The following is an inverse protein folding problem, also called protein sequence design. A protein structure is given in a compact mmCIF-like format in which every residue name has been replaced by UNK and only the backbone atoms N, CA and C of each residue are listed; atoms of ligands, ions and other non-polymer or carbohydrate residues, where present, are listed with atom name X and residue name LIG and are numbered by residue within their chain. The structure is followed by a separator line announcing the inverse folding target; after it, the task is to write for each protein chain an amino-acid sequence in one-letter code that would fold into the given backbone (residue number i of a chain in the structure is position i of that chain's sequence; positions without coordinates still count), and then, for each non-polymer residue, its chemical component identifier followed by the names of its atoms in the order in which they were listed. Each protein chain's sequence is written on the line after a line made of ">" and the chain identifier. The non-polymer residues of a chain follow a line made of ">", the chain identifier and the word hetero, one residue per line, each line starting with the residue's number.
data_IF_559823384845
#
_entry.id   IF_559823384845
#
_cell.length_a   1.000
_cell.length_b   1.000
_cell.length_c   1.000
_cell.angle_alpha   90.00
_cell.angle_beta   90.00
_cell.angle_gamma   90.00
#
_symmetry.space_group_name_H-M   'P 1'
#
loop_
_entity.id
_entity.type
_entity.pdbx_description
1 polymer ?
#
# COMPACT_ATOMS: atom_id res chain seq x y z
N UNK A 1 28.71 3.33 -87.75
CA UNK A 1 30.26 2.20 -88.41
C UNK A 1 30.83 1.29 -86.98
N UNK A 2 30.37 0.32 -86.75
CA UNK A 2 31.54 -1.21 -86.57
C UNK A 2 32.21 -0.85 -85.06
N UNK A 3 31.58 -1.68 -84.37
CA UNK A 3 31.88 -2.30 -83.19
C UNK A 3 33.44 -3.27 -83.24
N UNK A 4 34.15 -3.35 -82.73
CA UNK A 4 35.41 -3.98 -81.99
C UNK A 4 35.78 -4.49 -80.89
N UNK A 5 35.85 -5.51 -80.26
CA UNK A 5 36.31 -6.55 -80.27
C UNK A 5 37.84 -6.31 -79.70
N UNK A 6 38.08 -6.87 -78.69
CA UNK A 6 38.53 -7.85 -78.07
C UNK A 6 39.87 -7.48 -77.06
N UNK A 7 40.48 -8.58 -75.99
CA UNK A 7 39.82 -10.05 -75.99
C UNK A 7 39.68 -10.03 -73.94
N UNK A 8 39.24 -11.46 -73.94
CA UNK A 8 39.43 -11.71 -72.23
C UNK A 8 40.74 -12.33 -72.19
N UNK A 9 41.25 -12.56 -71.32
CA UNK A 9 42.29 -13.19 -70.27
C UNK A 9 42.07 -13.96 -69.02
N UNK A 10 42.51 -15.25 -69.53
CA UNK A 10 41.80 -16.19 -68.26
C UNK A 10 42.85 -16.50 -67.24
N UNK A 11 42.74 -16.48 -66.21
CA UNK A 11 43.67 -16.92 -65.03
C UNK A 11 43.22 -17.84 -64.06
N UNK A 12 42.95 -18.85 -63.93
CA UNK A 12 43.68 -19.77 -62.95
C UNK A 12 44.34 -19.46 -61.62
N UNK A 13 43.33 -19.48 -60.62
CA UNK A 13 44.13 -19.24 -59.28
C UNK A 13 43.52 -20.38 -58.29
N UNK A 14 44.31 -21.42 -58.49
CA UNK A 14 44.26 -22.92 -57.17
C UNK A 14 43.75 -22.41 -56.19
N UNK A 15 42.34 -22.87 -55.02
CA UNK A 15 42.08 -22.56 -53.93
C UNK A 15 43.23 -23.46 -53.26
N UNK A 16 43.91 -22.86 -51.91
CA UNK A 16 44.59 -23.15 -50.82
C UNK A 16 43.29 -23.36 -49.71
N UNK A 17 42.48 -24.39 -49.37
CA UNK A 17 42.11 -24.52 -48.36
C UNK A 17 42.71 -24.05 -47.02
N UNK A 18 42.67 -23.73 -46.19
CA UNK A 18 43.62 -23.28 -44.94
C UNK A 18 42.04 -23.08 -44.26
N UNK A 19 41.64 -24.82 -43.44
CA UNK A 19 40.81 -24.37 -42.63
C UNK A 19 41.31 -23.80 -40.81
N UNK A 20 40.57 -22.69 -41.16
CA UNK A 20 40.79 -22.37 -39.39
C UNK A 20 39.22 -21.63 -38.82
N UNK A 21 39.00 -22.89 -38.13
CA UNK A 21 37.37 -22.74 -37.28
C UNK A 21 37.75 -21.41 -36.46
N UNK A 22 36.25 -20.35 -37.49
CA UNK A 22 36.08 -19.78 -36.29
C UNK A 22 36.09 -19.93 -34.74
N UNK A 23 36.72 -19.41 -34.16
CA UNK A 23 35.93 -19.50 -32.26
C UNK A 23 35.22 -18.77 -32.52
N UNK A 24 33.42 -18.80 -32.05
CA UNK A 24 32.59 -18.25 -32.20
C UNK A 24 32.02 -18.11 -30.60
N UNK A 25 32.92 -16.48 -30.33
CA UNK A 25 33.10 -16.09 -29.28
C UNK A 25 31.66 -15.54 -29.50
N UNK A 26 30.87 -16.07 -28.76
CA UNK A 26 29.05 -15.31 -28.68
C UNK A 26 29.30 -14.40 -27.19
N UNK A 27 30.26 -13.15 -27.52
CA UNK A 27 29.92 -11.95 -26.70
C UNK A 27 28.63 -11.61 -27.15
N UNK A 28 27.72 -12.20 -25.94
CA UNK A 28 26.24 -11.51 -25.42
C UNK A 28 26.41 -10.62 -24.31
N UNK A 29 27.06 -9.52 -25.21
CA UNK A 29 26.49 -8.49 -24.77
C UNK A 29 25.08 -8.51 -24.69
N UNK A 30 24.70 -9.00 -23.05
CA UNK A 30 23.46 -8.12 -22.83
C UNK A 30 23.64 -6.92 -22.81
N UNK A 31 22.75 -5.88 -23.95
CA UNK A 31 22.14 -4.61 -23.52
C UNK A 31 21.76 -4.46 -22.76
N UNK A 32 22.12 -3.99 -21.66
CA UNK A 32 21.49 -3.25 -20.26
C UNK A 32 20.34 -2.53 -21.08
N UNK A 33 19.18 -1.89 -21.79
CA UNK A 33 18.53 -1.47 -21.69
C UNK A 33 18.61 -0.15 -20.72
N UNK A 34 18.69 0.87 -21.01
CA UNK A 34 18.96 2.14 -20.08
C UNK A 34 17.42 1.86 -19.41
N UNK A 35 17.32 1.92 -17.79
CA UNK A 35 16.01 1.89 -17.24
C UNK A 35 15.65 3.43 -17.21
N UNK A 36 14.33 3.38 -18.36
CA UNK A 36 13.89 4.85 -18.52
C UNK A 36 13.32 5.10 -17.04
N UNK A 37 13.81 6.48 -16.75
CA UNK A 37 13.63 6.73 -15.45
C UNK A 37 12.17 7.02 -15.45
N UNK A 38 11.01 6.40 -14.91
CA UNK A 38 10.12 5.92 -14.75
C UNK A 38 9.56 7.19 -13.90
N UNK A 39 8.65 8.68 -14.14
CA UNK A 39 8.58 9.43 -13.00
C UNK A 39 7.26 9.60 -12.81
N UNK A 40 7.21 9.62 -11.50
CA UNK A 40 5.77 9.90 -10.87
C UNK A 40 5.05 11.00 -10.91
N UNK A 41 3.99 10.76 -11.09
CA UNK A 41 3.31 12.28 -11.57
C UNK A 41 1.52 11.87 -11.35
N UNK A 42 0.89 13.13 -11.40
CA UNK A 42 -0.11 13.54 -11.46
C UNK A 42 -0.41 14.49 -12.47
N UNK A 43 -0.73 13.78 -13.76
CA UNK A 43 -1.29 14.67 -15.08
C UNK A 43 -2.90 14.95 -15.00
N UNK A 44 -2.68 15.93 -15.62
CA UNK A 44 -4.40 16.94 -15.35
C UNK A 44 -4.56 17.29 -16.85
N UNK A 45 -6.08 16.73 -17.29
CA UNK A 45 -6.22 17.31 -18.34
C UNK A 45 -7.62 18.02 -18.49
N UNK A 46 -7.77 18.79 -19.18
CA UNK A 46 -8.60 19.39 -19.64
C UNK A 46 -9.62 18.96 -20.53
N UNK A 47 -10.74 19.12 -21.06
CA UNK A 47 -11.60 19.12 -21.81
C UNK A 47 -11.48 20.02 -23.21
N UNK A 48 -11.36 19.54 -24.24
CA UNK A 48 -11.42 19.94 -25.66
C UNK A 48 -12.88 19.77 -26.20
N UNK A 49 -13.22 20.88 -26.97
CA UNK A 49 -14.75 21.05 -27.77
C UNK A 49 -15.37 19.61 -28.13
N UNK A 50 -14.68 18.81 -28.55
CA UNK A 50 -15.03 17.40 -28.48
C UNK A 50 -15.00 16.36 -27.43
N UNK A 51 -15.24 16.57 -26.58
CA UNK A 51 -15.27 16.24 -24.98
C UNK A 51 -13.89 15.17 -24.87
N UNK A 52 -13.20 15.18 -25.69
CA UNK A 52 -11.42 14.25 -25.33
C UNK A 52 -10.69 15.05 -24.56
N UNK A 53 -10.00 14.28 -24.03
CA UNK A 53 -9.35 14.38 -22.60
C UNK A 53 -7.41 15.70 -23.61
N UNK A 54 -7.58 16.55 -23.49
CA UNK A 54 -6.52 17.10 -23.40
C UNK A 54 -5.22 17.06 -22.26
N UNK A 55 -4.18 16.68 -22.72
CA UNK A 55 -3.18 16.98 -21.80
C UNK A 55 -3.03 18.49 -21.02
N UNK A 56 -3.04 19.52 -20.34
CA UNK A 56 -2.33 20.40 -19.75
C UNK A 56 -1.36 19.97 -18.79
N UNK A 57 -0.99 19.79 -17.82
CA UNK A 57 0.47 19.73 -17.17
C UNK A 57 0.48 18.26 -16.50
N UNK A 58 1.93 18.64 -15.78
CA UNK A 58 2.03 17.39 -15.05
C UNK A 58 2.26 17.79 -13.99
N UNK A 59 2.15 17.38 -12.82
CA UNK A 59 2.46 17.64 -11.24
C UNK A 59 3.20 16.41 -10.72
N UNK A 60 5.22 16.62 -10.57
CA UNK A 60 6.03 15.54 -10.21
C UNK A 60 5.73 15.14 -8.77
N UNK A 61 6.06 13.77 -8.40
CA UNK A 61 5.98 13.57 -7.35
C UNK A 61 7.11 14.31 -6.38
N UNK A 62 6.85 14.32 -5.52
CA UNK A 62 8.20 14.57 -4.27
C UNK A 62 8.36 13.70 -3.03
N UNK A 63 9.44 13.83 -2.49
CA UNK A 63 9.01 12.60 -0.49
C UNK A 63 8.63 13.90 -0.18
N UNK A 64 7.99 15.13 -0.02
CA UNK A 64 7.75 15.65 0.70
C UNK A 64 5.81 15.76 0.32
N UNK A 65 5.06 16.71 1.44
CA UNK A 65 3.66 17.17 1.05
C UNK A 65 4.50 18.08 -0.25
N UNK A 66 3.35 17.77 -0.97
CA UNK A 66 3.00 19.08 -1.80
C UNK A 66 2.02 19.16 -2.24
N UNK A 67 1.58 20.42 -2.37
CA UNK A 67 0.43 21.70 -2.42
C UNK A 67 0.39 22.24 -3.78
N UNK A 68 0.23 21.88 -4.41
CA UNK A 68 -0.11 22.94 -6.08
C UNK A 68 -1.50 23.53 -5.95
N UNK A 69 -1.49 25.05 -6.21
CA UNK A 69 -2.27 25.93 -6.43
C UNK A 69 -2.40 26.37 -7.82
N UNK A 70 -3.42 25.41 -8.53
CA UNK A 70 -3.22 25.67 -10.04
C UNK A 70 -3.62 27.44 -10.21
N UNK A 71 -4.06 28.69 -9.45
CA UNK A 71 -3.84 29.60 -9.49
C UNK A 71 -2.76 29.84 -10.05
N UNK A 72 -1.23 29.83 -9.04
CA UNK A 72 0.31 30.38 -9.24
C UNK A 72 0.97 29.33 -10.07
N UNK A 73 -0.52 28.81 -11.19
CA UNK A 73 0.33 28.36 -12.49
C UNK A 73 2.08 27.42 -12.52
N UNK A 74 2.28 27.06 -11.19
CA UNK A 74 4.00 26.62 -11.29
C UNK A 74 4.25 25.36 -12.16
N UNK A 75 3.28 24.73 -12.69
CA UNK A 75 3.71 23.27 -13.49
C UNK A 75 2.77 23.21 -14.58
N UNK A 76 2.83 24.88 -15.14
CA UNK A 76 1.96 24.74 -16.34
C UNK A 76 0.22 24.64 -16.24
N UNK A 77 -0.37 24.23 -15.27
CA UNK A 77 -2.07 24.27 -15.03
C UNK A 77 -2.27 25.16 -14.40
N UNK A 78 -3.59 25.22 -15.55
CA UNK A 78 -4.48 26.37 -15.46
C UNK A 78 -5.63 26.20 -14.25
N UNK A 79 -5.87 27.24 -13.65
CA UNK A 79 -6.92 27.30 -12.77
C UNK A 79 -8.54 26.95 -13.46
N UNK A 80 -9.17 26.01 -12.53
CA UNK A 80 -10.55 26.09 -13.49
C UNK A 80 -10.83 25.34 -14.68
N UNK A 81 -9.65 24.90 -14.78
CA UNK A 81 -9.89 24.05 -16.35
C UNK A 81 -9.76 22.46 -16.38
N UNK A 82 -9.45 21.91 -15.57
CA UNK A 82 -9.54 20.78 -15.68
C UNK A 82 -10.93 19.73 -15.28
N UNK A 83 -10.61 18.37 -16.34
CA UNK A 83 -12.08 17.53 -16.35
C UNK A 83 -11.35 16.35 -15.56
N UNK A 84 -10.06 15.87 -15.73
CA UNK A 84 -9.81 14.40 -15.92
C UNK A 84 -8.52 14.95 -15.07
N UNK A 85 -8.48 13.68 -14.84
CA UNK A 85 -6.68 13.37 -14.10
C UNK A 85 -6.20 11.94 -14.59
N UNK A 86 -4.98 11.95 -14.55
CA UNK A 86 -4.23 10.31 -14.62
C UNK A 86 -3.22 10.36 -13.70
N UNK A 87 -2.97 9.22 -12.92
CA UNK A 87 -1.83 8.89 -11.90
C UNK A 87 -0.76 8.05 -13.35
N UNK A 88 0.57 8.40 -13.06
CA UNK A 88 1.80 7.86 -13.32
C UNK A 88 2.81 7.13 -12.47
N UNK A 89 2.72 5.94 -12.49
CA UNK A 89 3.62 5.34 -11.56
C UNK A 89 3.35 5.55 -10.35
N UNK A 90 2.06 5.90 -9.78
CA UNK A 90 2.02 6.50 -8.11
C UNK A 90 2.42 5.72 -7.08
N UNK A 91 3.06 5.88 -5.99
CA UNK A 91 3.68 4.79 -5.15
C UNK A 91 2.27 4.26 -4.61
N UNK A 92 2.17 2.85 -3.94
CA UNK A 92 1.17 3.13 -3.11
C UNK A 92 0.89 3.70 -1.53
N UNK A 93 -0.24 4.09 -1.09
CA UNK A 93 -0.33 4.60 0.36
C UNK A 93 -0.18 6.42 0.19
N UNK A 94 0.34 7.01 -1.11
CA UNK A 94 0.28 8.11 -1.35
C UNK A 94 -1.26 8.30 -1.35
N UNK A 95 -1.56 9.34 -0.65
CA UNK A 95 -2.68 10.16 -0.29
C UNK A 95 -3.09 11.37 -1.54
N UNK A 96 -4.05 11.92 -2.32
CA UNK A 96 -4.18 12.70 -3.53
C UNK A 96 -5.33 13.30 -3.09
N UNK A 97 -5.17 14.62 -2.67
CA UNK A 97 -6.61 15.57 -2.76
C UNK A 97 -6.88 16.41 -4.05
N UNK A 98 -7.82 16.34 -4.45
CA UNK A 98 -8.34 17.32 -5.31
C UNK A 98 -9.46 18.41 -4.90
N UNK A 99 -9.25 19.57 -5.07
CA UNK A 99 -10.05 20.22 -5.07
C UNK A 99 -10.26 21.48 -5.11
N UNK A 100 -11.54 22.17 -4.99
CA UNK A 100 -12.38 23.43 -5.95
C UNK A 100 -11.75 24.67 -5.04
N UNK A 101 -10.76 24.32 -4.05
CA UNK A 101 -10.01 26.22 -3.89
C UNK A 101 -8.92 25.98 -3.96
N UNK A 102 -8.57 27.33 -4.59
CA UNK A 102 -7.25 27.32 -4.42
C UNK A 102 -6.12 27.29 -3.46
N UNK A 103 -6.73 27.41 -2.63
CA UNK A 103 -5.83 27.70 -1.35
C UNK A 103 -5.31 26.47 -0.44
N UNK A 104 -5.39 25.24 -1.17
CA UNK A 104 -5.09 24.03 -1.00
C UNK A 104 -5.76 23.20 0.56
N UNK A 105 -6.41 24.06 1.21
CA UNK A 105 -6.87 23.90 2.62
C UNK A 105 -7.73 22.69 2.36
N UNK A 106 -7.50 21.33 2.69
CA UNK A 106 -8.87 19.91 2.84
C UNK A 106 -9.47 19.96 3.96
N UNK A 107 -9.32 20.85 4.99
CA UNK A 107 -10.22 21.13 6.00
C UNK A 107 -11.45 22.17 5.62
N UNK A 108 -11.37 23.04 4.57
CA UNK A 108 -12.12 24.08 4.06
C UNK A 108 -13.62 23.35 3.91
N UNK A 109 -14.72 23.99 5.35
CA UNK A 109 -15.67 23.39 4.87
C UNK A 109 -17.04 23.83 4.30
N UNK A 110 -16.01 25.08 3.61
CA UNK A 110 -16.85 26.30 2.62
C UNK A 110 -16.16 25.92 0.91
N UNK A 111 -15.63 24.51 0.95
CA UNK A 111 -14.82 24.27 -0.34
C UNK A 111 -16.19 23.61 -1.21
N UNK A 112 -16.33 24.05 -2.35
CA UNK A 112 -17.48 23.38 -3.37
C UNK A 112 -17.29 22.08 -3.35
N UNK A 113 -16.35 21.37 -3.58
CA UNK A 113 -15.86 19.82 -3.46
C UNK A 113 -14.61 19.24 -3.32
N UNK A 114 -14.39 18.24 -2.68
CA UNK A 114 -13.07 17.82 -2.20
C UNK A 114 -13.36 16.05 -1.99
N UNK A 115 -12.44 15.87 -3.05
CA UNK A 115 -11.82 14.49 -3.11
C UNK A 115 -10.68 13.99 -2.87
N UNK A 116 -10.63 12.98 -1.89
CA UNK A 116 -9.40 12.17 -0.98
C UNK A 116 -9.51 10.59 -1.74
N UNK A 117 -8.33 10.81 -2.64
CA UNK A 117 -8.01 9.56 -3.28
C UNK A 117 -6.81 9.17 -2.49
N UNK A 118 -6.63 7.54 -2.51
CA UNK A 118 -5.36 6.94 -2.05
C UNK A 118 -4.92 5.69 -2.78
N UNK A 119 -3.74 5.87 -3.46
CA UNK A 119 -3.10 4.94 -4.18
C UNK A 119 -3.04 3.55 -3.42
N UNK A 120 -3.03 2.61 -4.45
CA UNK A 120 -3.46 0.74 -3.30
C UNK A 120 -2.42 -0.34 -3.73
N UNK A 121 -1.99 0.35 -4.81
CA UNK A 121 -1.35 -0.77 -5.77
C UNK A 121 0.61 -0.08 -5.67
N UNK A 122 1.28 -1.20 -5.74
CA UNK A 122 2.80 -0.58 -5.26
C UNK A 122 3.18 0.52 -5.99
N UNK A 123 2.67 0.13 -7.10
CA UNK A 123 2.78 1.22 -8.60
C UNK A 123 1.55 1.45 -9.03
N UNK A 124 0.89 2.86 -9.20
CA UNK A 124 -0.30 3.37 -9.62
C UNK A 124 -0.09 3.79 -11.15
N UNK A 125 -0.54 3.44 -12.21
CA UNK A 125 -0.80 4.10 -13.62
C UNK A 125 -2.25 3.60 -13.92
N UNK A 126 -2.70 4.85 -14.32
CA UNK A 126 -4.49 4.56 -14.62
C UNK A 126 -4.74 5.73 -16.11
N UNK A 127 -5.59 5.04 -16.69
CA UNK A 127 -6.31 5.65 -18.16
C UNK A 127 -6.45 7.42 -17.45
N UNK A 128 -7.37 7.94 -18.27
CA UNK A 128 -7.93 9.40 -17.73
C UNK A 128 -9.03 9.21 -16.43
N UNK A 129 -9.17 9.61 -15.45
CA UNK A 129 -10.41 9.56 -14.46
C UNK A 129 -10.92 10.81 -14.90
N UNK A 130 -12.41 10.82 -14.63
CA UNK A 130 -13.29 11.74 -14.45
C UNK A 130 -13.31 12.58 -13.49
N UNK A 131 -12.93 13.50 -13.50
CA UNK A 131 -13.15 14.35 -11.82
C UNK A 131 -14.79 14.26 -11.27
N UNK A 132 -15.35 14.56 -12.16
CA UNK A 132 -17.13 14.68 -12.00
C UNK A 132 -17.79 13.38 -11.71
N UNK A 133 -17.02 12.41 -12.13
CA UNK A 133 -17.63 10.98 -12.10
C UNK A 133 -17.01 10.18 -10.47
N UNK A 134 -16.16 11.08 -9.64
CA UNK A 134 -15.64 11.14 -8.16
C UNK A 134 -17.25 11.19 -7.03
N UNK A 135 -17.96 11.81 -7.69
CA UNK A 135 -19.61 12.51 -6.84
C UNK A 135 -19.98 11.19 -6.64
N UNK A 136 -20.15 10.39 -7.55
CA UNK A 136 -21.05 8.65 -7.24
C UNK A 136 -20.50 7.99 -6.24
N UNK A 137 -18.57 8.04 -6.60
CA UNK A 137 -18.17 7.05 -5.56
C UNK A 137 -18.17 7.87 -4.42
N UNK A 138 -18.37 9.40 -3.97
CA UNK A 138 -18.38 9.70 -2.85
C UNK A 138 -19.75 9.82 -2.22
N UNK A 139 -20.48 9.75 -2.89
CA UNK A 139 -21.71 9.79 -2.23
C UNK A 139 -21.91 8.14 -2.03
N UNK A 140 -21.67 7.11 -2.61
CA UNK A 140 -21.25 6.12 -1.95
C UNK A 140 -20.44 5.91 -1.39
N UNK A 141 -19.37 6.01 -0.49
CA UNK A 141 -18.06 6.09 0.60
C UNK A 141 -19.37 6.72 1.86
N UNK A 142 -20.25 8.08 1.73
CA UNK A 142 -20.23 8.72 2.56
C UNK A 142 -21.41 8.04 3.42
N UNK A 143 -22.32 7.19 2.24
CA UNK A 143 -23.59 5.93 2.73
C UNK A 143 -22.96 4.89 3.34
N UNK A 144 -21.68 4.83 3.03
CA UNK A 144 -21.07 3.37 3.25
C UNK A 144 -19.72 4.17 3.95
N UNK A 145 -19.06 4.42 5.08
CA UNK A 145 -18.05 5.03 5.69
C UNK A 145 -16.99 3.83 5.38
N UNK A 146 -16.84 2.26 5.77
CA UNK A 146 -16.07 1.30 6.11
C UNK A 146 -15.77 0.87 4.78
N UNK A 147 -16.88 0.76 3.44
CA UNK A 147 -17.06 -0.14 2.64
C UNK A 147 -15.53 0.80 1.93
N UNK A 148 -14.72 -0.02 1.03
CA UNK A 148 -13.83 0.22 0.44
C UNK A 148 -14.21 0.56 -1.23
N UNK A 149 -14.37 1.61 -1.55
CA UNK A 149 -14.62 2.78 -3.01
C UNK A 149 -13.78 2.64 -3.85
N UNK A 150 -13.44 1.80 -4.56
CA UNK A 150 -12.51 1.60 -6.23
C UNK A 150 -13.16 2.34 -7.01
N UNK A 151 -12.38 3.51 -7.59
CA UNK A 151 -12.73 4.22 -8.70
C UNK A 151 -11.89 3.80 -9.61
N UNK A 152 -11.04 3.34 -9.60
CA UNK A 152 -10.35 2.64 -10.92
C UNK A 152 -9.25 1.61 -10.59
N UNK A 153 -8.84 0.83 -11.11
CA UNK A 153 -7.82 -0.39 -10.81
C UNK A 153 -6.61 0.73 -9.53
N UNK A 154 -6.68 0.33 -8.74
CA UNK A 154 -5.64 0.71 -7.53
C UNK A 154 -5.52 2.15 -7.23
N UNK A 155 -7.13 2.75 -7.63
CA UNK A 155 -7.13 3.84 -6.38
C UNK A 155 -8.47 3.65 -5.84
N UNK A 156 -8.76 4.18 -4.57
CA UNK A 156 -9.50 4.33 -3.76
C UNK A 156 -9.92 5.55 -3.12
N UNK A 157 -11.21 5.98 -3.57
CA UNK A 157 -11.48 7.45 -3.27
C UNK A 157 -11.99 6.76 -1.07
N UNK A 158 -11.08 7.50 -0.02
CA UNK A 158 -11.13 7.57 0.89
C UNK A 158 -12.54 8.42 1.33
N UNK A 159 -12.69 9.61 0.82
CA UNK A 159 -13.62 10.09 1.50
C UNK A 159 -13.73 11.98 0.84
N UNK A 160 -14.20 12.76 1.16
CA UNK A 160 -14.81 13.91 1.11
C UNK A 160 -15.89 14.63 1.05
N UNK A 161 -16.01 15.73 0.40
CA UNK A 161 -16.93 16.65 0.66
C UNK A 161 -17.71 16.98 -0.61
N UNK A 162 -18.63 17.18 -0.63
CA UNK A 162 -19.51 18.21 -1.84
C UNK A 162 -20.57 18.64 -1.31
N UNK A 163 -20.23 20.24 -1.67
CA UNK A 163 -21.38 21.28 -1.31
C UNK A 163 -22.06 21.87 -2.55
N UNK A 164 -21.45 21.98 -3.68
CA UNK A 164 -21.98 22.43 -5.13
C UNK A 164 -21.77 21.58 -6.18
N UNK A 165 -22.33 21.40 -7.03
CA UNK A 165 -22.82 20.57 -8.24
C UNK A 165 -21.61 20.82 -9.09
N UNK A 166 -20.84 21.94 -9.47
CA UNK A 166 -20.03 22.65 -10.15
C UNK A 166 -18.64 21.74 -10.04
N UNK A 167 -18.60 20.98 -10.58
CA UNK A 167 -16.87 20.17 -10.61
C UNK A 167 -16.21 20.51 -11.85
N UNK A 168 -16.51 20.20 -13.14
CA UNK A 168 -16.28 20.30 -14.20
C UNK A 168 -15.76 21.70 -14.50
N UNK A 169 -14.07 21.67 -14.67
CA UNK A 169 -13.75 22.76 -14.84
C UNK A 169 -13.32 23.80 -13.58
N UNK A 170 -13.56 23.29 -12.33
CA UNK A 170 -13.05 23.61 -11.18
C UNK A 170 -12.27 23.42 -10.33
N UNK A 171 -11.31 22.45 -10.27
CA UNK A 171 -9.63 22.15 -10.26
C UNK A 171 -9.02 23.28 -9.77
N UNK A 172 -8.91 23.59 -8.95
CA UNK A 172 -8.08 24.79 -8.19
C UNK A 172 -6.59 24.87 -7.60
N UNK A 173 -6.32 23.36 -6.93
CA UNK A 173 -5.72 22.75 -6.06
C UNK A 173 -5.43 21.26 -6.38
N UNK A 174 -4.35 20.73 -6.14
CA UNK A 174 -4.07 19.12 -5.99
C UNK A 174 -3.31 19.26 -5.10
N UNK A 175 -3.58 18.86 -3.86
CA UNK A 175 -2.29 17.84 -2.96
C UNK A 175 -2.12 16.62 -2.85
N UNK A 176 -0.84 16.10 -2.76
CA UNK A 176 -0.07 15.10 -2.81
C UNK A 176 0.70 14.96 -1.53
N UNK A 177 0.19 14.13 -0.53
CA UNK A 177 1.26 13.58 0.60
C UNK A 177 1.96 11.84 0.09
N UNK A 178 2.86 11.83 -0.33
CA UNK A 178 3.79 10.37 -0.38
C UNK A 178 3.51 9.86 0.81
N UNK A 179 3.27 8.04 0.23
CA UNK A 179 3.88 7.51 1.14
C UNK A 179 5.01 8.12 1.76
N UNK A 180 4.94 7.54 3.47
CA UNK A 180 6.91 7.65 3.86
C UNK A 180 7.82 7.02 3.35
N UNK A 181 8.94 7.45 2.30
CA UNK A 181 9.44 6.56 1.63
C UNK A 181 10.22 5.75 1.72
N UNK A 182 9.96 4.82 0.73
CA UNK A 182 10.40 3.34 1.44
C UNK A 182 12.42 3.44 1.39
N UNK A 183 12.84 3.46 3.22
CA UNK A 183 14.08 3.87 3.67
C UNK A 183 15.15 2.30 3.01
N UNK A 184 14.23 1.05 2.93
CA UNK A 184 14.94 0.14 2.05
C UNK A 184 15.31 0.63 1.08
N UNK A 185 15.45 1.10 -0.06
CA UNK A 185 16.20 1.30 -0.94
C UNK A 185 17.43 2.64 -1.39
N UNK A 186 17.90 2.55 -0.17
CA UNK A 186 19.17 3.44 0.08
C UNK A 186 20.51 2.35 -0.43
N UNK A 187 21.04 2.88 -1.38
CA UNK A 187 22.44 2.08 -1.70
C UNK A 187 23.08 1.39 -0.71
N UNK A 188 23.33 2.29 0.69
CA UNK A 188 24.00 2.09 1.45
C UNK A 188 23.52 0.81 2.86
N UNK A 189 22.48 0.81 2.63
CA UNK A 189 22.19 -0.32 4.29
C UNK A 189 22.44 -1.66 3.68
N UNK A 190 23.59 -2.24 4.13
CA UNK A 190 24.04 -3.91 4.07
C UNK A 190 23.19 -4.57 4.17
N UNK A 191 22.28 -5.06 4.12
CA UNK A 191 20.76 -5.99 4.03
C UNK A 191 21.47 -7.05 5.10
N UNK A 192 20.79 -6.96 6.53
CA UNK A 192 21.84 -8.01 8.00
C UNK A 192 21.28 -9.56 7.30
N UNK A 193 22.53 -9.68 6.99
CA UNK A 193 22.53 -11.04 6.14
C UNK A 193 21.85 -12.15 7.02
N UNK A 194 20.82 -12.87 6.35
CA UNK A 194 20.43 -14.60 6.79
C UNK A 194 20.74 -14.75 6.94
N UNK A 195 21.11 -15.01 8.59
CA UNK A 195 21.98 -16.48 8.91
C UNK A 195 21.46 -17.51 8.88
N UNK A 196 21.30 -17.76 7.43
CA UNK A 196 21.77 -19.55 7.82
C UNK A 196 20.95 -20.47 8.51
N UNK A 197 20.27 -21.66 8.21
CA UNK A 197 19.43 -22.94 9.10
C UNK A 197 20.37 -23.42 8.31
N UNK A 198 21.12 -24.28 8.98
CA UNK A 198 21.95 -25.02 8.96
C UNK A 198 20.69 -26.42 9.01
N UNK A 199 20.76 -26.86 8.39
CA UNK A 199 19.64 -28.41 8.11
C UNK A 199 21.17 -29.29 7.78
N UNK A 200 20.96 -30.33 7.90
CA UNK A 200 22.23 -31.50 7.68
C UNK A 200 21.43 -32.66 7.04
N UNK A 201 21.80 -32.84 5.74
CA UNK A 201 21.62 -34.00 4.95
C UNK A 201 20.37 -34.50 4.02
N UNK A 202 20.08 -34.22 3.03
CA UNK A 202 20.25 -35.54 2.43
C UNK A 202 18.94 -35.15 1.17
N UNK A 203 18.96 -35.54 -0.27
CA UNK A 203 18.20 -35.59 -1.08
C UNK A 203 17.35 -33.84 -1.92
N UNK A 204 18.16 -33.74 -3.31
CA UNK A 204 18.17 -33.02 -4.14
C UNK A 204 16.54 -33.03 -4.93
N UNK A 205 15.42 -32.29 -4.43
CA UNK A 205 14.97 -31.42 -5.26
C UNK A 205 14.65 -30.14 -5.50
N UNK A 206 15.08 -29.71 -6.42
CA UNK A 206 15.09 -28.00 -6.62
C UNK A 206 13.76 -27.22 -5.60
N UNK A 207 13.98 -26.81 -4.40
CA UNK A 207 12.65 -26.48 -3.62
C UNK A 207 12.19 -25.07 -4.46
N UNK A 208 11.26 -25.51 -4.77
CA UNK A 208 10.12 -24.03 -5.31
C UNK A 208 9.77 -23.29 -4.45
N UNK A 209 10.56 -22.27 -4.41
CA UNK A 209 10.95 -21.16 -3.83
C UNK A 209 9.34 -20.27 -3.21
N UNK A 210 8.64 -21.21 -2.73
CA UNK A 210 7.25 -20.39 -2.39
C UNK A 210 7.49 -18.93 -1.62
N UNK A 211 6.61 -18.14 -2.05
CA UNK A 211 6.94 -16.72 -1.19
C UNK A 211 6.37 -16.98 0.27
N UNK A 212 6.93 -16.04 1.13
CA UNK A 212 6.49 -16.30 2.36
C UNK A 212 4.78 -16.10 2.53
N UNK A 213 4.31 -16.82 3.16
CA UNK A 213 3.02 -16.51 3.77
C UNK A 213 2.87 -15.24 4.52
N UNK A 214 2.19 -14.52 4.16
CA UNK A 214 1.82 -13.35 5.19
C UNK A 214 0.91 -13.52 6.11
N UNK A 215 1.33 -13.45 7.25
CA UNK A 215 0.87 -13.54 8.43
C UNK A 215 0.87 -12.81 9.78
N UNK A 216 -0.12 -12.30 10.97
CA UNK A 216 0.19 -12.33 12.11
C UNK A 216 0.38 -13.44 13.16
N UNK A 217 1.34 -12.85 14.11
CA UNK A 217 1.86 -13.97 15.00
C UNK A 217 1.48 -13.00 16.55
N UNK A 218 0.65 -13.89 17.01
CA UNK A 218 0.24 -13.60 18.63
C UNK A 218 1.14 -14.07 19.66
N UNK A 219 1.13 -13.60 20.50
CA UNK A 219 1.89 -14.12 21.59
C UNK A 219 1.38 -13.34 23.35
N UNK A 220 1.35 -14.78 23.77
CA UNK A 220 1.34 -14.82 25.38
C UNK A 220 2.38 -13.62 26.34
N UNK A 221 1.62 -13.74 27.53
CA UNK A 221 2.41 -12.82 28.43
C UNK A 221 3.94 -13.33 28.96
N UNK A 222 5.00 -12.51 28.86
CA UNK A 222 6.22 -12.52 28.52
C UNK A 222 7.14 -13.19 29.62
N UNK A 223 6.40 -13.60 30.74
CA UNK A 223 7.12 -13.60 31.97
C UNK A 223 8.02 -15.13 31.99
N UNK A 224 7.67 -16.07 30.86
CA UNK A 224 8.15 -17.10 30.65
C UNK A 224 8.92 -17.02 29.33
N UNK A 225 9.17 -16.39 28.65
CA UNK A 225 9.64 -16.76 27.17
C UNK A 225 8.24 -16.23 26.39
N UNK A 226 8.17 -15.46 25.87
CA UNK A 226 6.74 -15.18 24.97
C UNK A 226 6.21 -16.44 23.87
N UNK A 227 5.69 -17.30 24.39
CA UNK A 227 5.12 -18.29 23.85
C UNK A 227 4.29 -17.75 22.74
N UNK A 228 4.41 -18.35 21.14
CA UNK A 228 3.60 -18.23 20.23
C UNK A 228 2.45 -19.01 20.59
N UNK A 229 1.16 -17.80 20.78
CA UNK A 229 -0.09 -18.98 20.49
C UNK A 229 -0.54 -19.28 19.49
N UNK A 230 -0.71 -18.51 18.18
CA UNK A 230 -1.37 -18.57 17.18
C UNK A 230 -0.77 -17.63 16.09
N UNK A 231 -1.07 -18.07 14.49
CA UNK A 231 -0.65 -17.09 13.43
C UNK A 231 -2.16 -16.92 12.74
N UNK A 232 -2.51 -15.96 12.34
CA UNK A 232 -3.58 -15.10 11.69
C UNK A 232 -3.33 -15.13 10.03
N UNK A 233 -3.53 -15.74 8.97
CA UNK A 233 -3.30 -15.73 7.93
C UNK A 233 -3.80 -14.05 7.46
N UNK A 234 -3.04 -13.50 6.46
CA UNK A 234 -3.41 -12.08 6.16
C UNK A 234 -4.50 -12.25 5.00
N UNK A 235 -5.75 -12.17 5.71
CA UNK A 235 -6.86 -11.93 4.41
C UNK A 235 -7.71 -11.08 4.68
N UNK A 236 -8.95 -10.62 4.09
CA UNK A 236 -10.37 -9.83 4.64
C UNK A 236 -11.45 -10.73 5.24
N UNK A 237 -10.83 -10.87 6.67
CA UNK A 237 -11.45 -11.29 7.23
C UNK A 237 -11.79 -10.69 9.22
N UNK A 238 -12.60 -11.14 9.67
CA UNK A 238 -12.75 -10.76 11.56
C UNK A 238 -12.98 -11.82 11.89
N UNK A 239 -11.62 -11.87 13.18
CA UNK A 239 -11.25 -13.21 13.25
C UNK A 239 -11.43 -12.65 15.11
N UNK A 240 -12.66 -13.92 15.56
CA UNK A 240 -13.12 -14.00 16.89
C UNK A 240 -11.39 -14.43 17.63
N UNK A 241 -11.61 -14.55 18.82
CA UNK A 241 -10.46 -15.20 19.23
C UNK A 241 -10.95 -15.86 20.24
N UNK A 242 -10.88 -17.04 20.67
CA UNK A 242 -11.56 -18.39 20.92
C UNK A 242 -12.33 -18.13 21.99
N UNK A 243 -13.42 -18.36 22.34
CA UNK A 243 -14.35 -18.86 23.86
C UNK A 243 -13.97 -18.23 24.88
N UNK A 244 -14.74 -16.84 25.26
CA UNK A 244 -14.81 -16.48 26.44
C UNK A 244 -16.24 -17.54 27.36
N UNK A 245 -15.68 -18.03 29.00
CA UNK A 245 -16.93 -18.82 29.49
C UNK A 245 -17.92 -17.78 29.12
N UNK A 246 -18.82 -17.58 29.55
CA UNK A 246 -19.84 -16.85 29.74
C UNK A 246 -20.31 -16.71 30.98
N UNK A 247 -21.18 -16.03 31.68
CA UNK A 247 -21.54 -15.92 33.33
C UNK A 247 -21.80 -17.49 34.05
N UNK A 248 -22.27 -17.68 33.08
CA UNK A 248 -22.68 -19.50 33.50
C UNK A 248 -21.73 -20.43 33.45
N UNK A 249 -20.58 -20.10 32.78
CA UNK A 249 -19.52 -21.25 32.65
C UNK A 249 -19.54 -21.97 31.30
N UNK A 250 -20.76 -21.69 30.38
CA UNK A 250 -21.13 -21.98 29.23
C UNK A 250 -19.88 -21.94 28.18
N UNK A 251 -18.99 -22.50 28.02
CA UNK A 251 -18.03 -22.19 27.06
C UNK A 251 -18.81 -22.08 25.83
N UNK A 252 -18.87 -20.72 25.45
CA UNK A 252 -19.62 -20.82 23.97
C UNK A 252 -18.30 -21.57 23.06
N UNK A 253 -19.26 -22.22 21.91
CA UNK A 253 -18.32 -23.38 21.50
C UNK A 253 -17.30 -22.59 20.23
N UNK A 254 -16.61 -23.72 19.65
CA UNK A 254 -15.36 -23.52 19.00
C UNK A 254 -15.72 -22.75 17.28
N UNK A 255 -16.53 -22.74 17.16
CA UNK A 255 -16.87 -22.37 15.54
C UNK A 255 -16.78 -20.91 15.21
N UNK A 256 -15.49 -20.27 14.71
CA UNK A 256 -15.74 -20.11 12.95
C UNK A 256 -14.45 -19.31 12.66
N UNK A 257 -13.33 -20.05 13.03
CA UNK A 257 -11.71 -19.43 12.52
C UNK A 257 -10.90 -20.50 12.53
N UNK A 258 -10.75 -21.83 13.52
CA UNK A 258 -9.52 -22.78 13.36
C UNK A 258 -8.34 -22.15 13.33
N UNK A 259 -7.99 -20.70 13.96
CA UNK A 259 -6.60 -20.53 14.10
C UNK A 259 -5.98 -20.29 15.94
N UNK A 260 -7.09 -21.24 16.81
CA UNK A 260 -6.66 -21.90 17.79
C UNK A 260 -5.96 -20.12 19.25
N UNK A 261 -6.16 -19.01 18.22
CA UNK A 261 -5.83 -17.91 19.14
C UNK A 261 -6.77 -17.63 20.77
N UNK A 262 -5.91 -17.93 22.11
CA UNK A 262 -6.65 -17.75 22.95
C UNK A 262 -7.59 -16.53 22.95
N UNK A 263 -8.35 -16.04 24.04
CA UNK A 263 -9.00 -15.05 23.88
C UNK A 263 -8.22 -14.37 25.46
N UNK A 264 -8.32 -13.16 25.66
CA UNK A 264 -7.95 -12.55 26.82
C UNK A 264 -6.69 -12.97 27.36
N UNK A 265 -5.66 -13.57 26.16
CA UNK A 265 -4.30 -14.39 26.77
C UNK A 265 -3.18 -13.63 25.82
N UNK A 266 -3.45 -12.50 25.19
CA UNK A 266 -2.56 -12.09 23.89
C UNK A 266 -1.81 -10.68 24.67
N UNK A 267 -0.83 -10.51 24.52
CA UNK A 267 -0.06 -9.67 25.35
C UNK A 267 0.86 -8.71 23.85
N UNK A 268 1.13 -9.34 23.11
CA UNK A 268 2.21 -9.28 21.92
C UNK A 268 1.57 -9.48 20.61
N UNK A 269 2.35 -9.04 19.48
CA UNK A 269 2.03 -9.51 18.23
C UNK A 269 3.28 -9.13 17.40
N UNK A 270 3.44 -9.89 16.12
CA UNK A 270 4.67 -9.75 15.50
C UNK A 270 3.73 -10.00 13.89
N UNK A 271 4.29 -9.19 13.11
CA UNK A 271 3.99 -8.95 11.48
C UNK A 271 4.43 -9.99 10.78
N UNK A 272 4.52 -10.39 9.72
CA UNK A 272 5.23 -11.04 8.96
C UNK A 272 5.40 -11.04 7.26
N UNK A 273 5.93 -10.55 6.69
CA UNK A 273 5.53 -10.08 5.56
C UNK A 273 4.01 -9.40 5.09
N UNK A 274 3.56 -8.69 5.77
CA UNK A 274 2.27 -8.08 6.19
C UNK A 274 1.97 -7.19 4.71
N UNK A 275 1.32 -7.20 3.76
CA UNK A 275 1.52 -5.96 2.49
C UNK A 275 1.25 -4.66 3.37
N UNK A 276 1.67 -3.62 2.21
CA UNK A 276 1.32 -2.34 2.46
C UNK A 276 -0.36 -2.21 2.26
N UNK A 277 -0.65 -0.75 3.26
CA UNK A 277 -2.01 0.11 3.09
C UNK A 277 -3.18 -1.40 4.09
N UNK A 278 -2.78 -2.50 4.62
CA UNK A 278 -3.69 -3.50 5.64
C UNK A 278 -3.67 -2.96 6.52
N UNK A 279 -4.72 -2.99 6.97
CA UNK A 279 -5.58 -2.51 8.01
C UNK A 279 -5.96 -3.66 9.37
N UNK A 280 -5.52 -3.34 10.13
CA UNK A 280 -5.41 -4.18 11.69
C UNK A 280 -5.89 -3.39 12.15
N UNK A 281 -7.15 -4.71 13.04
CA UNK A 281 -8.32 -3.80 13.80
C UNK A 281 -7.98 -4.22 15.37
N UNK A 282 -7.91 -3.88 16.52
CA UNK A 282 -7.70 -4.85 17.73
C UNK A 282 -8.85 -4.40 18.55
N UNK A 283 -9.41 -5.23 19.03
CA UNK A 283 -10.16 -4.66 20.44
C UNK A 283 -10.55 -5.89 20.88
N UNK A 284 -10.49 -5.08 22.68
CA UNK A 284 -10.52 -6.06 23.80
C UNK A 284 -12.00 -7.02 23.86
N UNK A 285 -13.14 -6.65 23.30
CA UNK A 285 -14.66 -6.89 22.92
C UNK A 285 -14.81 -7.96 21.96
N UNK A 286 -15.42 -8.74 22.13
CA UNK A 286 -15.62 -10.20 21.47
C UNK A 286 -16.18 -9.46 19.79
N UNK A 287 -17.01 -8.43 19.43
CA UNK A 287 -18.18 -7.38 18.81
C UNK A 287 -16.63 -7.20 17.79
N UNK A 288 -16.43 -7.28 17.51
CA UNK A 288 -15.44 -6.69 16.32
C UNK A 288 -16.24 -5.47 15.36
N UNK A 289 -17.41 -4.97 15.85
CA UNK A 289 -18.13 -4.32 15.37
C UNK A 289 -17.65 -2.58 15.40
N UNK A 290 -16.95 -2.15 14.48
CA UNK A 290 -16.35 -0.88 14.79
C UNK A 290 -17.21 0.44 13.99
N UNK A 291 -18.33 0.20 13.82
CA UNK A 291 -19.50 0.94 13.00
C UNK A 291 -20.18 1.62 14.17
N UNK A 292 -20.55 0.80 15.16
CA UNK A 292 -21.45 1.04 16.19
C UNK A 292 -21.09 1.94 17.33
N UNK A 293 -19.56 2.52 17.11
CA UNK A 293 -18.96 3.37 18.10
C UNK A 293 -19.11 4.86 17.93
N UNK A 294 -19.70 5.88 18.85
CA UNK A 294 -19.80 7.02 18.50
C UNK A 294 -18.18 7.36 19.38
N UNK A 295 -18.21 8.51 18.24
CA UNK A 295 -16.73 9.41 18.50
C UNK A 295 -17.11 10.19 19.64
N UNK A 296 -17.96 9.91 20.37
CA UNK A 296 -18.30 11.03 21.84
C UNK A 296 -17.52 10.19 23.25
N UNK A 297 -16.38 10.42 23.71
CA UNK A 297 -15.65 10.23 24.97
C UNK A 297 -16.34 9.30 25.58
N UNK A 298 -16.51 8.31 25.96
CA UNK A 298 -17.19 8.02 27.55
C UNK A 298 -18.46 6.77 27.27
N UNK A 299 -18.95 6.73 25.78
CA UNK A 299 -19.87 5.90 25.47
C UNK A 299 -19.56 4.38 24.96
N UNK A 300 -18.03 3.96 24.37
CA UNK A 300 -17.24 2.89 24.03
C UNK A 300 -17.74 1.53 25.25
N UNK A 301 -18.50 0.81 24.95
CA UNK A 301 -18.36 -0.68 25.82
C UNK A 301 -17.20 -1.32 25.24
N UNK A 302 -16.04 -1.11 24.48
CA UNK A 302 -14.61 -1.68 24.53
C UNK A 302 -14.12 -0.79 25.64
N UNK A 303 -13.43 -1.88 26.47
CA UNK A 303 -11.98 -1.07 27.31
C UNK A 303 -10.92 -0.54 26.75
N UNK A 304 -11.00 -1.27 25.36
CA UNK A 304 -10.10 -0.42 24.34
C UNK A 304 -10.23 -0.92 23.17
N UNK A 305 -9.86 0.09 22.40
CA UNK A 305 -9.38 -0.19 20.31
C UNK A 305 -8.51 0.16 20.20
N UNK A 306 -7.35 -0.65 18.94
CA UNK A 306 -6.51 -0.13 18.38
C UNK A 306 -6.38 -0.37 16.87
N UNK A 307 -6.77 0.56 16.27
CA UNK A 307 -6.31 0.80 14.76
C UNK A 307 -4.97 0.83 14.05
N UNK A 308 -3.96 -0.21 13.57
CA UNK A 308 -2.91 -0.14 12.90
C UNK A 308 -2.90 0.13 11.33
N UNK A 309 -2.38 0.29 10.79
CA UNK A 309 -1.86 0.67 8.94
C UNK A 309 -0.32 0.52 8.67
N UNK A 310 -0.38 -0.80 7.95
CA UNK A 310 1.10 -0.55 7.59
C UNK A 310 1.16 0.22 6.33
N UNK A 311 2.31 0.76 6.26
CA UNK A 311 3.15 1.76 5.02
C UNK A 311 3.75 1.40 4.41
N UNK A 312 4.90 0.54 4.89
CA UNK A 312 5.78 -0.44 4.11
C UNK A 312 5.23 -0.83 2.89
N UNK A 313 5.83 -1.47 1.89
CA UNK A 313 5.71 -2.65 1.01
C UNK A 313 5.38 -3.75 1.53
N UNK A 314 5.75 -4.25 2.41
CA UNK A 314 5.75 -5.27 3.26
C UNK A 314 6.15 -5.14 4.49
N UNK A 315 5.64 -5.27 5.66
CA UNK A 315 5.92 -5.09 7.13
C UNK A 315 6.09 -6.84 7.81
N UNK A 316 7.82 -6.61 7.97
CA UNK A 316 8.02 -7.68 8.73
C UNK A 316 8.31 -7.08 10.21
N UNK A 317 7.72 -7.39 11.23
CA UNK A 317 8.53 -6.75 12.72
C UNK A 317 9.78 -7.82 12.68
N UNK A 318 10.92 -7.47 13.61
CA UNK A 318 11.80 -8.30 14.10
C UNK A 318 11.50 -9.32 14.65
N UNK A 319 11.46 -10.79 14.29
CA UNK A 319 11.44 -11.52 15.23
C UNK A 319 12.92 -11.87 16.16
N UNK A 320 12.53 -12.55 17.16
CA UNK A 320 13.36 -13.67 17.96
C UNK A 320 14.69 -12.42 18.36
N UNK A 321 15.08 -11.69 17.93
CA UNK A 321 16.49 -10.76 18.51
C UNK A 321 15.64 -9.24 18.74
N UNK A 322 14.66 -8.70 18.41
CA UNK A 322 14.04 -7.87 18.90
C UNK A 322 13.06 -7.86 19.46
N UNK A 323 12.60 -7.38 20.86
CA UNK A 323 11.20 -7.26 21.19
C UNK A 323 9.97 -7.31 20.52
N UNK A 324 8.78 -8.13 20.46
CA UNK A 324 7.86 -8.19 20.19
C UNK A 324 6.80 -6.91 20.39
N UNK A 325 6.02 -6.33 19.17
CA UNK A 325 5.30 -5.24 19.51
C UNK A 325 3.90 -5.48 20.84
N UNK A 326 4.39 -5.00 21.51
CA UNK A 326 3.29 -5.41 22.85
C UNK A 326 2.28 -4.49 22.90
N UNK A 327 0.93 -5.21 23.17
CA UNK A 327 0.04 -4.65 22.96
C UNK A 327 -0.47 -3.05 24.13
N UNK A 328 0.57 -3.30 24.84
CA UNK A 328 0.41 -2.06 25.95
C UNK A 328 1.37 -0.64 25.45
N UNK A 329 2.41 -1.12 24.99
CA UNK A 329 3.15 -0.06 24.34
C UNK A 329 2.37 0.70 23.28
N UNK A 330 1.02 0.03 22.70
CA UNK A 330 0.24 0.63 21.43
C UNK A 330 -0.69 1.70 21.97
N UNK A 331 -0.87 1.46 23.14
CA UNK A 331 -2.00 2.87 23.61
C UNK A 331 -0.73 4.14 24.33
N UNK A 332 0.66 3.73 25.02
CA UNK A 332 1.29 5.15 25.04
C UNK A 332 1.69 5.82 24.12
N UNK A 333 1.74 5.37 22.99
CA UNK A 333 1.66 5.93 21.79
C UNK A 333 1.36 6.90 21.02
N UNK A 334 1.26 7.58 20.42
CA UNK A 334 0.58 8.97 19.76
C UNK A 334 -0.21 8.91 18.38
N UNK A 335 -1.17 8.58 18.46
CA UNK A 335 -2.21 8.72 17.42
C UNK A 335 -1.71 9.05 16.13
N UNK A 336 -1.52 8.71 14.80
CA UNK A 336 -0.86 9.31 13.50
C UNK A 336 0.50 9.28 13.56
N UNK A 337 1.40 8.80 14.34
CA UNK A 337 2.80 8.36 14.53
C UNK A 337 3.52 6.67 14.04
N UNK A 338 3.89 6.82 13.50
CA UNK A 338 4.52 5.56 12.74
C UNK A 338 5.62 4.82 14.19
N UNK A 339 5.24 3.78 14.21
CA UNK A 339 5.71 2.99 15.17
C UNK A 339 7.45 3.08 15.10
N UNK A 340 8.21 3.66 16.09
CA UNK A 340 9.61 3.70 16.17
C UNK A 340 10.20 2.31 15.46
N UNK A 341 11.60 2.27 15.29
CA UNK A 341 12.29 1.00 14.98
C UNK A 341 12.25 0.13 17.14
N UNK A 342 11.90 -0.81 16.55
CA UNK A 342 12.61 -1.85 15.51
C UNK A 342 11.33 -2.09 14.53
N UNK A 343 9.97 -1.20 14.67
CA UNK A 343 8.57 -1.88 14.16
C UNK A 343 8.17 -0.95 12.83
N UNK A 344 9.25 -0.31 12.36
CA UNK A 344 9.21 0.68 11.32
C UNK A 344 7.93 0.29 10.24
N UNK A 345 6.97 0.94 9.78
CA UNK A 345 6.42 0.52 8.34
C UNK A 345 5.09 0.34 8.86
N UNK A 346 4.86 0.42 10.52
CA UNK A 346 3.36 0.21 10.94
C UNK A 346 2.94 1.98 11.27
N UNK A 347 1.86 2.28 11.16
CA UNK A 347 1.00 3.17 11.65
C UNK A 347 0.07 3.21 12.50
N UNK A 348 0.47 3.54 13.43
CA UNK A 348 -0.69 3.85 14.68
C UNK A 348 -1.94 5.02 14.45
N UNK A 349 -2.90 4.21 13.51
CA UNK A 349 -4.05 5.31 13.19
C UNK A 349 -4.79 5.84 13.94
N UNK A 350 -5.51 5.15 15.05
CA UNK A 350 -6.10 4.85 15.75
C UNK A 350 -5.92 4.37 17.12
N UNK A 351 -6.20 5.13 18.54
CA UNK A 351 -6.35 4.28 19.99
C UNK A 351 -7.69 4.86 20.67
N UNK A 352 -8.39 3.92 21.10
CA UNK A 352 -9.21 4.43 22.65
C UNK A 352 -8.95 3.48 23.77
N UNK A 353 -8.62 3.79 25.15
CA UNK A 353 -8.29 3.16 25.63
C UNK A 353 -9.55 4.05 27.48
N UNK A 354 -10.50 2.93 27.04
CA UNK A 354 -11.32 3.83 28.40
C UNK A 354 -10.96 2.85 29.80
N UNK A 355 -10.81 1.98 29.84
CA UNK A 355 -10.72 1.44 31.14
C UNK A 355 -9.57 0.21 30.62
N UNK A 356 -9.53 -1.06 32.04
CA UNK A 356 -8.98 -2.04 31.88
C UNK A 356 -7.24 -2.54 31.54
N UNK A 357 -6.88 -3.57 31.33
CA UNK A 357 -4.92 -3.74 31.05
C UNK A 357 -5.98 -4.32 29.26
N UNK A 358 -4.49 -3.94 28.77
CA UNK A 358 -4.58 -3.97 27.25
C UNK A 358 -3.78 -5.57 27.05
N UNK A 359 -2.57 -5.92 27.57
CA UNK A 359 -1.96 -6.94 27.49
C UNK A 359 -3.00 -8.18 28.11
N UNK A 360 -3.47 -9.09 27.78
CA UNK A 360 -4.17 -10.31 28.08
C UNK A 360 -5.65 -9.62 28.31
N UNK A 361 -5.98 -9.19 26.92
CA UNK A 361 -7.33 -8.94 27.42
C UNK A 361 -7.80 -8.59 25.85
N UNK A 362 -6.94 -8.93 24.49
CA UNK A 362 -7.73 -9.20 23.13
C UNK A 362 -8.76 -10.46 22.94
N UNK A 363 -9.67 -9.79 22.47
CA UNK A 363 -10.50 -10.69 21.91
C UNK A 363 -11.23 -10.50 20.51
N UNK A 364 -10.73 -9.66 19.82
CA UNK A 364 -10.79 -9.74 18.42
C UNK A 364 -10.09 -9.04 17.57
N UNK A 365 -9.47 -9.60 16.03
CA UNK A 365 -8.87 -9.29 15.46
C UNK A 365 -9.46 -9.00 14.39
N UNK A 366 -9.69 -8.08 13.32
CA UNK A 366 -9.93 -7.86 12.21
C UNK A 366 -9.09 -7.07 11.49
N UNK A 367 -8.97 -7.70 9.96
CA UNK A 367 -8.17 -7.67 9.27
C UNK A 367 -8.54 -7.15 7.76
N UNK A 368 -8.20 -6.04 7.04
CA UNK A 368 -8.43 -5.52 6.18
C UNK A 368 -7.31 -5.18 4.85
N UNK A 369 -7.47 -6.00 4.31
CA UNK A 369 -6.49 -5.81 3.26
C UNK A 369 -7.01 -5.29 1.72
N UNK A 370 -5.88 -4.27 1.39
CA UNK A 370 -6.03 -3.88 0.24
C UNK A 370 -6.66 -4.59 -0.60
N UNK A 371 -7.57 -4.44 -1.37
CA UNK A 371 -7.61 -5.22 -2.63
C UNK A 371 -6.47 -5.65 -3.13
N UNK A 372 -6.32 -6.96 -3.49
CA UNK A 372 -5.29 -7.89 -4.20
C UNK A 372 -5.36 -7.37 -5.61
N UNK A 373 -4.04 -6.81 -6.46
CA UNK A 373 -3.95 -6.52 -7.69
C UNK A 373 -4.66 -7.55 -8.49
N UNK A 374 -6.32 -6.77 -8.98
CA UNK A 374 -6.44 -7.51 -10.70
C UNK A 374 -6.06 -6.46 -11.32
#
# INVERSE_FOLDING_TARGET
>A
MKRLMTPLNFLCFTAIMSSTAPVWASNAQTQLKAVEDVTSEVVIYNALSDGKPKEQCRIPFSNEVLNVNMGDNKYGCNNDDAYYISLQNVPSATKIWLMSEKDCNFNNTNADWVFKLIARKKSVSTDTLNINGLRVALETKQSNPDKAVIVTAGVELTGGQFVRPEINGKLSCVRIEPSTPDTSQSPNVTAPSSAFLKNVNGGATSPELHAPVPVINFYGKPDSGSKLYCSIPIKNYTYHLAAWEDRDGVPHDKDDGGYGCPNDDIYALELSNVPSATRIYLSSESSCDMNEYPEAPGTSWADWIIKLKTTQKSVTTPGNDAPYLQLNDLISMESNKVVAPPHAGLLLTRKIHNRGKVGGKLSCVQIIVPTPDI
#
